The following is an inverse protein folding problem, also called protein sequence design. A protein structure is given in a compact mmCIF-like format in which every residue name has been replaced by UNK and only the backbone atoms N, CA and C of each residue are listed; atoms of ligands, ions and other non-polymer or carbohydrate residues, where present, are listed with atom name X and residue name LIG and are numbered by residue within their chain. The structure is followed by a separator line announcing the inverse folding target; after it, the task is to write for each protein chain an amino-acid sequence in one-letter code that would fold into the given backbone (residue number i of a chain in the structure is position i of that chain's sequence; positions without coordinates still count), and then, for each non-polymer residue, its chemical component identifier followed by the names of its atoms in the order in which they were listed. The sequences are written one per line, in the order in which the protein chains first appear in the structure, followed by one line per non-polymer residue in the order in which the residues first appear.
data_IF_737051906413
#
_entry.id   IF_737051906413
#
_cell.length_a   1.000
_cell.length_b   1.000
_cell.length_c   1.000
_cell.angle_alpha   90.00
_cell.angle_beta   90.00
_cell.angle_gamma   90.00
#
_symmetry.space_group_name_H-M   'P 1'
#
loop_
_entity.id
_entity.type
_entity.pdbx_description
1 polymer ?
#
# COMPACT_ATOMS: atom_id res chain seq x y z
N UNK A 1 0.79 4.68 29.01
CA UNK A 1 -0.48 4.82 28.85
C UNK A 1 -0.83 4.06 27.35
N UNK A 2 -0.60 3.66 26.57
CA UNK A 2 -0.62 3.32 25.10
C UNK A 2 -1.16 1.99 24.98
N UNK A 3 -1.13 0.83 26.01
CA UNK A 3 -1.18 -0.59 25.71
C UNK A 3 -2.96 -0.91 26.09
N UNK A 4 -3.20 0.08 26.97
CA UNK A 4 -4.65 -0.22 27.38
C UNK A 4 -6.12 -0.11 26.85
N UNK A 5 -5.78 0.41 25.41
CA UNK A 5 -6.93 1.04 24.81
C UNK A 5 -6.69 -0.18 23.59
N UNK A 6 -5.70 -0.67 22.85
CA UNK A 6 -5.92 -2.09 22.02
C UNK A 6 -6.75 -3.18 22.59
N UNK A 7 -6.98 -3.73 23.91
CA UNK A 7 -7.32 -4.60 24.00
C UNK A 7 -8.86 -4.30 24.63
N UNK A 8 -10.12 -3.68 24.21
CA UNK A 8 -11.22 -2.86 24.51
C UNK A 8 -12.04 -3.19 23.27
N UNK A 9 -11.28 -2.92 21.99
CA UNK A 9 -11.94 -3.31 20.48
C UNK A 9 -12.32 -4.67 20.25
N UNK A 10 -11.81 -5.91 20.92
CA UNK A 10 -11.23 -6.94 20.77
C UNK A 10 -12.93 -8.12 20.68
N UNK A 11 -14.10 -7.08 20.74
CA UNK A 11 -15.35 -7.93 20.85
C UNK A 11 -15.97 -7.53 19.96
N UNK A 12 -16.40 -8.80 18.91
CA UNK A 12 -17.68 -8.89 18.02
C UNK A 12 -17.19 -9.11 16.05
N UNK A 13 -16.29 -8.67 16.14
CA UNK A 13 -15.77 -8.89 14.83
C UNK A 13 -15.41 -10.55 14.17
N UNK A 14 -16.46 -11.08 13.78
CA UNK A 14 -16.19 -12.92 13.23
C UNK A 14 -15.29 -12.58 11.88
N UNK A 15 -14.07 -13.36 12.02
CA UNK A 15 -13.05 -12.69 11.01
C UNK A 15 -13.94 -13.56 9.75
N UNK A 16 -13.52 -12.89 8.53
CA UNK A 16 -13.76 -13.06 7.18
C UNK A 16 -13.89 -14.41 6.57
N UNK A 17 -14.63 -15.48 5.82
CA UNK A 17 -14.56 -16.10 4.95
C UNK A 17 -13.39 -16.35 4.47
N UNK A 18 -12.32 -17.65 5.05
CA UNK A 18 -11.39 -18.23 4.38
C UNK A 18 -10.85 -17.99 3.05
N UNK A 19 -11.61 -17.54 2.14
CA UNK A 19 -11.34 -17.69 0.55
C UNK A 19 -11.53 -16.68 -0.51
N UNK A 20 -11.84 -15.30 -0.19
CA UNK A 20 -11.98 -14.05 -0.34
C UNK A 20 -10.63 -13.82 -0.67
N UNK A 21 -10.62 -13.77 -2.34
CA UNK A 21 -9.49 -13.59 -3.06
C UNK A 21 -9.35 -12.33 -2.84
N UNK A 22 -8.23 -11.07 -3.00
CA UNK A 22 -8.71 -9.65 -2.98
C UNK A 22 -8.32 -9.53 -4.62
N UNK A 23 -8.54 -8.85 -5.23
CA UNK A 23 -8.29 -8.40 -6.74
C UNK A 23 -6.65 -7.88 -6.51
N UNK A 24 -6.29 -8.14 -7.32
CA UNK A 24 -4.91 -7.82 -7.74
C UNK A 24 -4.44 -5.79 -7.78
N UNK A 25 -3.47 -5.75 -7.84
CA UNK A 25 -3.02 -4.19 -7.84
C UNK A 25 -3.67 -3.46 -9.46
N UNK A 26 -3.66 -2.58 -9.82
CA UNK A 26 -3.78 -2.15 -10.67
C UNK A 26 -2.37 -2.02 -11.98
N UNK A 27 -2.19 -2.27 -12.69
CA UNK A 27 -1.24 -2.33 -13.88
C UNK A 27 -1.21 -1.15 -13.77
N UNK A 28 0.10 -0.28 -13.32
CA UNK A 28 0.65 1.13 -13.51
C UNK A 28 1.42 1.27 -14.04
N UNK A 29 2.32 0.63 -14.53
CA UNK A 29 3.56 0.54 -15.22
C UNK A 29 3.39 -0.37 -16.81
N UNK A 30 3.42 -0.15 -17.64
CA UNK A 30 3.61 -1.14 -19.00
C UNK A 30 4.84 -1.99 -19.11
N UNK A 31 4.76 -2.87 -19.28
CA UNK A 31 6.08 -3.95 -19.84
C UNK A 31 6.95 -2.96 -20.84
N UNK A 32 6.19 -2.53 -21.82
CA UNK A 32 7.30 -1.76 -22.64
C UNK A 32 7.86 -0.57 -21.87
N UNK A 33 7.53 0.00 -20.65
CA UNK A 33 7.65 0.98 -20.15
C UNK A 33 9.33 0.44 -19.40
N UNK A 34 9.70 -0.38 -19.24
CA UNK A 34 10.80 -1.06 -18.78
C UNK A 34 11.35 -2.02 -19.93
N UNK A 35 13.23 -1.34 -19.57
CA UNK A 35 14.02 -2.20 -20.71
C UNK A 35 15.49 -2.38 -19.65
N UNK A 36 15.54 -3.39 -20.11
CA UNK A 36 17.16 -3.94 -19.68
C UNK A 36 18.01 -3.23 -20.39
N UNK A 37 18.98 -2.89 -20.15
CA UNK A 37 20.37 -2.20 -20.93
C UNK A 37 21.29 -3.40 -20.06
N UNK A 38 22.25 -3.74 -21.30
CA UNK A 38 23.18 -4.47 -20.82
C UNK A 38 24.52 -4.16 -21.46
N UNK A 39 24.63 -2.55 -21.86
CA UNK A 39 25.86 -1.35 -22.18
C UNK A 39 26.62 -1.46 -20.91
N UNK A 40 27.49 -2.81 -20.59
CA UNK A 40 28.57 -2.76 -19.73
C UNK A 40 28.19 -2.68 -18.33
N UNK A 41 26.88 -2.01 -17.73
CA UNK A 41 26.47 -2.27 -16.57
C UNK A 41 24.96 -3.61 -16.23
N UNK A 42 24.86 -4.35 -15.85
CA UNK A 42 23.08 -4.54 -15.71
C UNK A 42 22.19 -3.82 -15.06
N UNK A 43 21.49 -3.03 -15.83
CA UNK A 43 20.94 -2.23 -15.30
C UNK A 43 19.31 -2.10 -16.30
N UNK A 44 18.31 -2.19 -14.98
CA UNK A 44 16.87 -1.93 -15.20
C UNK A 44 16.96 -0.68 -15.64
N UNK A 45 15.72 -0.24 -16.56
CA UNK A 45 15.60 1.63 -17.08
C UNK A 45 13.97 1.66 -16.65
N UNK A 46 12.99 2.38 -15.88
CA UNK A 46 12.13 2.64 -15.92
C UNK A 46 11.77 3.50 -16.96
N UNK A 47 11.26 3.97 -18.21
CA UNK A 47 11.36 5.05 -19.26
C UNK A 47 10.43 6.04 -19.21
N UNK A 48 9.23 5.38 -18.88
CA UNK A 48 8.02 6.16 -18.80
C UNK A 48 6.67 5.93 -17.54
N UNK A 49 7.11 6.77 -16.27
CA UNK A 49 6.44 6.94 -15.51
C UNK A 49 5.67 8.30 -15.06
N UNK A 50 4.45 8.55 -15.08
CA UNK A 50 3.56 9.24 -14.75
C UNK A 50 3.17 9.95 -13.82
N UNK A 51 3.95 11.12 -13.56
CA UNK A 51 3.74 12.24 -12.38
C UNK A 51 4.99 11.10 -11.53
N UNK A 52 5.20 12.14 -10.32
CA UNK A 52 6.68 11.90 -9.47
C UNK A 52 6.90 10.54 -8.89
N UNK A 53 8.02 9.98 -9.07
CA UNK A 53 7.91 8.30 -8.63
C UNK A 53 9.52 8.49 -7.93
N UNK A 54 9.81 7.66 -6.46
CA UNK A 54 10.46 7.48 -5.82
C UNK A 54 10.61 6.01 -5.50
N UNK A 55 11.89 5.53 -4.59
CA UNK A 55 11.94 4.54 -4.08
C UNK A 55 11.91 4.41 -2.84
N UNK A 56 11.47 3.38 -1.99
CA UNK A 56 11.23 3.17 -0.45
C UNK A 56 12.13 2.10 -0.15
N UNK A 57 12.40 2.04 0.92
CA UNK A 57 12.96 0.60 1.83
C UNK A 57 11.93 -0.01 2.67
N UNK A 58 11.39 -1.07 2.42
CA UNK A 58 9.97 -1.35 3.29
C UNK A 58 10.75 -1.40 4.94
N UNK A 59 9.56 -1.16 5.83
CA UNK A 59 10.49 -0.93 7.23
C UNK A 59 9.64 -2.62 7.91
N UNK A 60 10.33 -3.25 8.65
CA UNK A 60 10.39 -4.34 9.52
C UNK A 60 8.91 -4.03 10.37
N UNK A 61 7.79 -4.87 10.00
CA UNK A 61 6.28 -4.90 10.68
C UNK A 61 5.64 -6.15 10.49
N UNK A 62 6.44 -6.93 9.51
CA UNK A 62 5.16 -7.97 9.26
C UNK A 62 4.15 -8.01 8.30
N UNK A 63 3.34 -6.64 8.36
CA UNK A 63 1.85 -6.64 7.84
C UNK A 63 1.82 -6.68 6.64
N UNK A 64 2.67 -6.86 5.51
CA UNK A 64 2.63 -6.80 4.39
C UNK A 64 3.51 -8.63 3.89
N UNK A 65 3.67 -8.97 4.73
CA UNK A 65 3.94 -10.60 4.40
C UNK A 65 2.95 -11.51 3.73
N UNK A 66 3.25 -12.58 2.92
CA UNK A 66 4.59 -13.05 2.38
C UNK A 66 4.86 -12.08 0.64
N UNK A 67 4.07 -11.03 0.66
CA UNK A 67 3.93 -9.53 -0.26
C UNK A 67 5.04 -9.03 -0.63
N UNK A 68 5.40 -8.76 0.47
CA UNK A 68 6.71 -7.60 0.50
C UNK A 68 7.67 -7.72 2.01
N UNK A 69 8.90 -7.60 2.59
CA UNK A 69 9.48 -7.73 3.75
C UNK A 69 10.81 -7.10 3.86
N UNK A 70 10.47 -6.52 5.18
CA UNK A 70 11.80 -5.49 5.76
C UNK A 70 13.00 -5.52 4.56
N UNK A 71 13.18 -4.41 4.37
CA UNK A 71 14.52 -4.31 3.28
C UNK A 71 14.51 -4.23 2.17
N UNK A 72 13.11 -5.03 1.63
CA UNK A 72 12.72 -4.47 0.08
C UNK A 72 12.73 -3.35 -0.51
N UNK A 73 13.29 -3.10 -1.82
CA UNK A 73 13.14 -1.24 -2.20
C UNK A 73 11.84 -1.81 -3.62
N UNK A 74 10.85 -1.37 -3.07
CA UNK A 74 9.85 -0.57 -3.33
C UNK A 74 9.40 1.06 -4.43
N UNK A 75 9.02 0.36 -5.31
CA UNK A 75 8.80 1.84 -6.75
C UNK A 75 7.39 2.65 -5.88
N UNK A 76 7.47 3.86 -5.85
CA UNK A 76 6.09 4.67 -4.98
C UNK A 76 5.90 5.79 -6.59
N UNK A 77 4.46 5.65 -6.49
CA UNK A 77 4.23 7.00 -7.70
C UNK A 77 3.25 7.90 -6.72
N UNK A 78 3.45 9.06 -6.79
CA UNK A 78 2.35 10.14 -6.47
C UNK A 78 1.38 10.23 -6.67
N UNK A 79 0.05 9.75 -6.05
CA UNK A 79 -1.08 9.94 -6.67
C UNK A 79 -1.79 11.24 -7.08
N UNK A 80 -2.04 11.45 -8.61
CA UNK A 80 -2.71 12.59 -8.73
C UNK A 80 -4.34 12.94 -8.64
N UNK A 81 -4.59 11.46 -9.13
CA UNK A 81 -6.63 11.32 -9.45
C UNK A 81 -6.64 10.20 -8.07
N UNK A 82 -7.19 10.23 -7.28
CA UNK A 82 -7.49 9.29 -6.07
C UNK A 82 -8.62 8.57 -6.66
N UNK A 83 -9.34 9.04 -7.89
CA UNK A 83 -10.56 7.87 -8.83
C UNK A 83 -9.77 6.79 -9.38
N UNK A 84 -8.41 6.89 -10.13
CA UNK A 84 -7.60 6.36 -10.35
C UNK A 84 -7.02 4.84 -9.34
N UNK A 85 -7.62 5.27 -8.37
CA UNK A 85 -7.22 3.95 -7.43
C UNK A 85 -8.27 2.79 -7.14
N UNK A 86 -8.11 1.97 -6.70
CA UNK A 86 -9.00 0.62 -7.11
C UNK A 86 -8.40 -0.72 -5.86
N UNK A 87 -9.40 -1.10 -5.53
CA UNK A 87 -10.00 -2.05 -4.21
C UNK A 87 -8.55 -3.03 -4.93
N UNK A 88 -7.54 -3.64 -4.39
CA UNK A 88 -6.33 -4.03 -4.65
C UNK A 88 -5.09 -3.52 -5.07
N UNK A 89 -4.96 -1.94 -4.99
CA UNK A 89 -3.90 -1.33 -4.91
C UNK A 89 -3.00 -1.41 -3.66
N UNK A 90 -1.99 -1.03 -3.96
CA UNK A 90 -0.86 -0.89 -2.36
C UNK A 90 -1.07 0.70 -2.29
N UNK A 91 -0.85 1.37 -1.24
CA UNK A 91 -0.95 2.58 -0.93
C UNK A 91 -0.34 2.84 0.18
N UNK A 92 0.73 3.90 0.41
CA UNK A 92 1.27 4.52 1.19
C UNK A 92 0.21 5.88 1.86
N UNK A 93 0.20 6.00 3.28
CA UNK A 93 -1.01 6.71 3.57
C UNK A 93 -0.09 6.87 4.64
N UNK A 94 -0.01 8.23 5.46
CA UNK A 94 -0.08 9.08 6.80
C UNK A 94 -1.30 8.88 7.66
N UNK A 95 -1.19 7.53 8.81
CA UNK A 95 -1.78 7.42 9.87
C UNK A 95 -2.62 8.93 10.73
N UNK A 96 -3.98 8.73 10.41
CA UNK A 96 -4.90 10.30 10.74
C UNK A 96 -3.60 11.29 10.26
N UNK A 97 -3.71 11.20 9.48
CA UNK A 97 -3.05 12.27 8.51
C UNK A 97 -1.60 12.79 9.08
N UNK A 98 -0.79 12.08 9.87
CA UNK A 98 -0.09 12.72 10.83
C UNK A 98 1.32 12.94 10.11
N UNK A 99 1.95 13.64 9.27
CA UNK A 99 3.08 14.17 8.56
C UNK A 99 4.24 14.30 9.36
N UNK A 100 4.17 13.97 10.49
CA UNK A 100 5.58 13.41 11.64
C UNK A 100 5.97 12.19 11.59
N UNK A 101 4.88 11.45 11.19
CA UNK A 101 4.37 9.77 11.51
C UNK A 101 4.99 9.49 10.30
N UNK A 102 5.61 7.87 10.38
CA UNK A 102 6.04 7.63 9.21
C UNK A 102 4.73 6.41 8.64
N UNK A 103 5.39 6.63 6.64
CA UNK A 103 4.07 6.16 6.34
C UNK A 103 3.75 4.83 6.17
N UNK A 104 2.56 4.00 6.86
CA UNK A 104 2.01 2.75 6.45
C UNK A 104 1.62 2.74 5.16
N UNK A 105 2.11 1.08 4.84
CA UNK A 105 1.85 0.74 3.38
C UNK A 105 1.27 -0.73 3.17
N UNK A 106 -0.22 -0.08 2.77
CA UNK A 106 -1.27 -1.38 2.86
C UNK A 106 -2.21 -1.59 1.66
N UNK A 107 -3.02 -2.61 1.64
CA UNK A 107 -3.53 -2.90 0.33
C UNK A 107 -5.13 -2.02 0.56
N UNK A 108 -5.84 -1.59 -0.60
CA UNK A 108 -6.85 -1.05 -0.09
C UNK A 108 -7.66 -2.51 -0.20
N UNK A 109 -8.63 -2.63 0.72
CA UNK A 109 -9.69 -3.46 1.11
C UNK A 109 -10.98 -3.05 0.26
N UNK A 110 -11.86 -1.97 0.54
CA UNK A 110 -12.86 -1.30 0.50
C UNK A 110 -12.67 0.22 -0.63
N UNK A 111 -13.52 0.68 -0.78
CA UNK A 111 -13.56 2.19 -1.75
C UNK A 111 -14.80 2.13 -0.96
N UNK A 112 -15.61 3.83 -0.62
CA UNK A 112 -16.79 4.59 -1.06
C UNK A 112 -16.15 5.71 -0.22
N UNK A 113 -17.61 6.09 -0.19
CA UNK A 113 -17.95 7.82 -0.35
C UNK A 113 -19.04 7.90 0.79
N UNK A 114 -18.76 8.92 2.02
CA UNK A 114 -19.73 9.19 2.87
C UNK A 114 -19.79 10.78 2.57
N UNK A 115 -20.32 11.48 3.90
CA UNK A 115 -20.59 12.66 4.21
C UNK A 115 -19.64 14.02 3.88
N UNK A 116 -18.27 13.23 4.18
CA UNK A 116 -16.98 13.88 3.88
C UNK A 116 -16.39 13.43 2.74
N UNK A 117 -17.26 12.81 1.58
CA UNK A 117 -16.57 12.25 0.15
C UNK A 117 -15.88 10.97 0.26
N UNK A 118 -14.98 10.53 -0.78
CA UNK A 118 -14.42 10.13 -0.83
C UNK A 118 -13.32 9.07 0.13
N UNK A 119 -13.44 7.71 0.17
CA UNK A 119 -12.31 7.25 1.33
C UNK A 119 -12.08 5.90 0.92
N UNK A 120 -11.15 5.21 1.55
CA UNK A 120 -11.11 3.60 1.32
C UNK A 120 -10.17 2.64 2.70
N UNK A 121 -10.53 1.83 2.80
CA UNK A 121 -10.08 0.88 4.28
C UNK A 121 -9.10 0.19 3.51
N UNK A 122 -8.23 -0.03 4.34
CA UNK A 122 -6.14 -0.79 4.33
C UNK A 122 -6.51 -1.71 5.23
N UNK A 123 -5.29 -2.58 4.23
CA UNK A 123 -5.30 -3.91 5.46
C UNK A 123 -4.16 -4.42 5.11
N UNK A 124 -3.09 -4.97 6.14
CA UNK A 124 -1.51 -5.69 5.32
C UNK A 124 -2.14 -6.57 4.71
N UNK A 125 -1.58 -7.41 3.79
CA UNK A 125 -1.23 -8.63 3.24
C UNK A 125 -1.42 -9.97 4.17
N UNK A 126 -0.55 -9.46 5.52
CA UNK A 126 0.04 -10.76 6.37
C UNK A 126 -1.31 -11.44 6.65
N UNK A 127 -1.65 -12.55 6.72
CA UNK A 127 -2.49 -13.76 6.68
C UNK A 127 -3.23 -14.09 8.39
N UNK A 128 -2.12 -13.79 9.07
CA UNK A 128 -2.36 -13.53 10.92
C UNK A 128 -3.29 -12.24 11.25
N UNK A 129 -3.21 -11.43 10.04
CA UNK A 129 -3.99 -10.19 10.37
C UNK A 129 -5.15 -9.99 9.72
N UNK A 130 -6.36 -10.38 10.94
CA UNK A 130 -7.66 -10.43 10.22
C UNK A 130 -8.50 -9.53 9.90
N UNK A 131 -8.00 -7.83 10.98
CA UNK A 131 -8.70 -6.71 10.78
C UNK A 131 -8.59 -6.11 9.55
N UNK A 132 -8.77 -4.94 9.39
CA UNK A 132 -8.36 -4.21 8.47
C UNK A 132 -8.01 -3.02 10.07
N UNK A 133 -7.40 -1.88 8.58
CA UNK A 133 -6.78 -0.46 9.38
C UNK A 133 -8.00 0.49 10.10
N UNK A 134 -7.92 1.21 11.47
CA UNK A 134 -8.54 1.47 12.51
C UNK A 134 -9.41 2.60 11.76
N UNK A 135 -8.73 3.36 10.69
CA UNK A 135 -9.20 4.86 9.63
C UNK A 135 -9.93 4.66 8.17
N UNK A 136 -10.59 5.22 8.30
CA UNK A 136 -10.71 5.70 6.92
C UNK A 136 -10.30 6.92 6.04
N UNK A 137 -9.40 6.00 5.26
CA UNK A 137 -8.15 7.02 4.45
C UNK A 137 -8.50 8.07 3.85
N UNK A 138 -8.40 8.83 4.23
CA UNK A 138 -8.67 10.18 2.70
C UNK A 138 -8.07 10.12 1.87
N UNK A 139 -8.14 10.89 0.94
CA UNK A 139 -7.22 11.52 -0.11
C UNK A 139 -6.14 12.42 0.28
N UNK A 140 -5.98 13.20 1.23
CA UNK A 140 -5.21 14.11 1.50
C UNK A 140 -4.30 13.09 2.97
N UNK A 141 -4.57 12.16 2.73
CA UNK A 141 -3.88 10.76 4.23
C UNK A 141 -2.47 10.39 2.91
N UNK A 142 -3.46 9.96 1.64
CA UNK A 142 -2.63 9.02 0.91
C UNK A 142 -1.26 9.62 0.23
N UNK A 143 -0.21 9.23 0.06
CA UNK A 143 0.92 9.70 -0.22
C UNK A 143 1.63 9.63 -1.94
N UNK A 144 0.88 7.87 -1.66
CA UNK A 144 1.34 7.31 -3.00
C UNK A 144 0.67 6.24 -3.42
N UNK A 145 0.75 5.29 -4.37
CA UNK A 145 0.01 3.95 -4.85
C UNK A 145 2.14 2.92 -4.93
N UNK A 146 1.90 2.12 -4.91
CA UNK A 146 3.32 1.30 -4.79
C UNK A 146 2.65 0.39 -6.75
N UNK A 147 3.81 0.76 -7.55
CA UNK A 147 4.08 0.35 -8.94
C UNK A 147 4.91 -0.94 -8.93
N UNK A 148 5.98 -0.85 -7.98
CA UNK A 148 6.92 -2.35 -8.05
C UNK A 148 7.54 -2.44 -7.13
N UNK A 149 8.11 -4.10 -6.78
CA UNK A 149 9.11 -4.26 -5.94
C UNK A 149 10.21 -4.77 -6.71
N UNK A 150 11.71 -3.99 -6.62
CA UNK A 150 12.59 -4.16 -7.31
C UNK A 150 13.28 -5.15 -6.80
N UNK A 151 13.74 -5.28 -5.17
CA UNK A 151 14.47 -6.57 -5.05
C UNK A 151 13.99 -7.10 -3.82
N UNK A 152 14.66 -8.39 -3.15
CA UNK A 152 14.45 -9.23 -2.37
C UNK A 152 15.47 -9.15 -1.65
N UNK A 153 15.39 -8.95 -0.30
CA UNK A 153 16.80 -8.95 0.77
C UNK A 153 17.60 -9.71 1.22
#
# INVERSE_FOLDING_TARGET
MFLSWLFKWFAGKTAPPINYEIPSPKIRISQGAISLNYDGENTVMVTTLPGKCYKSAVADTNSLDPFVDAGMTVLLQEVSDFNDLIVGDVIVYLPNGDTQSGGIIHRIRDIGHDEHGWFCKCRGDNPYITWDDPYLIRPSWIKSVMVGVLTGG
#
